data_IF_715737832569
#
_entry.id   IF_715737832569
#
_cell.length_a   1.000
_cell.length_b   1.000
_cell.length_c   1.000
_cell.angle_alpha   90.00
_cell.angle_beta   90.00
_cell.angle_gamma   90.00
#
_symmetry.space_group_name_H-M   'P 1'
#
loop_
_entity.id
_entity.type
_entity.pdbx_description
1 polymer ?
#
# COMPACT_ATOMS: atom_id res chain seq x y z
N UNK A 1 3.80 -24.99 9.37
CA UNK A 1 3.82 -23.14 8.69
C UNK A 1 5.09 -22.54 9.11
N UNK A 2 5.88 -22.61 8.43
CA UNK A 2 7.24 -21.98 9.15
C UNK A 2 7.19 -20.29 9.90
N UNK A 3 7.98 -20.47 10.58
CA UNK A 3 7.73 -19.33 11.15
C UNK A 3 7.94 -17.86 9.98
N UNK A 4 8.43 -18.07 9.66
CA UNK A 4 9.30 -17.05 8.33
C UNK A 4 7.70 -16.68 7.75
N UNK A 5 7.19 -17.69 6.93
CA UNK A 5 6.01 -17.91 5.90
C UNK A 5 4.90 -16.89 6.92
N UNK A 6 4.78 -17.63 8.06
CA UNK A 6 3.53 -16.96 8.75
C UNK A 6 3.84 -15.08 8.78
N UNK A 7 5.17 -14.63 8.70
CA UNK A 7 5.67 -13.53 9.19
C UNK A 7 5.52 -12.59 8.02
N UNK A 8 5.91 -13.15 6.84
CA UNK A 8 5.44 -12.40 4.99
C UNK A 8 3.87 -12.43 5.07
N UNK A 9 3.40 -13.61 5.45
CA UNK A 9 1.77 -13.59 5.18
C UNK A 9 0.87 -12.12 5.84
N UNK A 10 1.65 -12.34 7.58
CA UNK A 10 1.05 -11.35 7.86
C UNK A 10 1.44 -9.76 7.85
N UNK A 11 2.65 -9.70 7.05
CA UNK A 11 3.36 -8.16 6.33
C UNK A 11 2.69 -7.71 5.23
N UNK A 12 2.36 -8.60 4.32
CA UNK A 12 1.22 -8.74 3.44
C UNK A 12 -0.24 -8.27 3.53
N UNK A 13 -0.50 -9.47 4.38
CA UNK A 13 -2.01 -8.58 5.27
C UNK A 13 -2.24 -7.36 5.80
N UNK A 14 -1.10 -6.79 6.73
CA UNK A 14 -0.96 -5.53 6.87
C UNK A 14 -1.11 -4.53 5.88
N UNK A 15 0.04 -4.52 4.99
CA UNK A 15 0.29 -3.32 3.83
C UNK A 15 -1.45 -3.29 3.39
N UNK A 16 -1.73 -4.98 2.54
CA UNK A 16 -2.95 -4.35 2.05
C UNK A 16 -4.39 -3.43 2.60
N UNK A 17 -4.75 -4.11 4.15
CA UNK A 17 -5.38 -3.92 4.78
C UNK A 17 -5.37 -2.27 4.90
N UNK A 18 -4.42 -1.74 5.37
CA UNK A 18 -4.28 -0.22 5.38
C UNK A 18 -4.65 0.46 3.99
N UNK A 19 -4.17 -0.19 2.73
CA UNK A 19 -4.85 0.48 1.75
C UNK A 19 -6.75 -0.12 2.02
N UNK A 20 -6.94 -0.79 2.09
CA UNK A 20 -8.46 -1.35 1.39
C UNK A 20 -9.16 -0.42 2.74
N UNK A 21 -8.38 -0.41 3.86
CA UNK A 21 -9.55 0.07 5.09
C UNK A 21 -9.56 1.90 4.17
N UNK A 22 -8.63 2.88 3.98
CA UNK A 22 -8.47 3.76 3.48
C UNK A 22 -9.36 3.98 2.63
N UNK A 23 -9.62 3.43 1.38
CA UNK A 23 -10.45 3.27 0.80
C UNK A 23 -11.83 3.07 0.57
N UNK A 24 -11.98 2.07 1.04
CA UNK A 24 -13.06 2.23 2.26
C UNK A 24 -13.67 3.22 2.77
N UNK A 25 -13.01 3.55 3.62
CA UNK A 25 -13.29 5.17 4.44
C UNK A 25 -13.38 6.35 3.62
N UNK A 26 -12.38 6.30 2.90
CA UNK A 26 -12.99 7.38 1.69
C UNK A 26 -14.58 7.77 0.49
N UNK A 27 -14.42 6.02 0.04
CA UNK A 27 -15.88 5.53 -0.33
C UNK A 27 -17.11 5.97 0.76
N UNK A 28 -17.10 5.35 1.93
CA UNK A 28 -18.39 6.07 2.71
C UNK A 28 -18.20 7.02 3.33
N UNK A 29 -17.16 8.18 3.01
CA UNK A 29 -17.35 9.34 3.70
C UNK A 29 -17.90 10.62 2.73
N UNK A 30 -17.71 9.68 1.23
CA UNK A 30 -18.35 10.51 0.11
C UNK A 30 -19.69 10.00 -0.16
N UNK A 31 -20.22 8.82 0.25
CA UNK A 31 -21.30 8.59 0.51
C UNK A 31 -22.18 9.31 1.27
N UNK A 32 -21.85 9.40 2.49
CA UNK A 32 -22.46 10.21 3.70
C UNK A 32 -22.64 11.68 3.34
N UNK A 33 -21.54 12.21 2.99
CA UNK A 33 -21.82 13.41 1.86
C UNK A 33 -22.44 13.73 0.80
N UNK A 34 -22.84 12.68 0.21
CA UNK A 34 -23.98 13.04 -1.30
C UNK A 34 -22.73 13.44 -2.06
N UNK A 35 -21.93 13.21 -1.96
CA UNK A 35 -20.48 13.44 -3.26
C UNK A 35 -20.34 12.16 -4.09
N UNK A 36 -21.11 10.89 -4.02
CA UNK A 36 -20.48 9.94 -4.43
C UNK A 36 -19.86 10.32 -5.85
N UNK A 37 -18.67 9.71 -6.39
CA UNK A 37 -17.96 9.52 -7.42
C UNK A 37 -17.62 8.49 -7.66
N UNK A 38 -18.15 7.32 -9.38
CA UNK A 38 -17.64 6.79 -9.37
C UNK A 38 -15.70 6.45 -9.35
N UNK A 39 -15.08 7.44 -9.53
CA UNK A 39 -13.81 7.54 -9.22
C UNK A 39 -13.02 6.61 -7.52
N UNK A 40 -14.43 6.75 -6.51
CA UNK A 40 -14.31 6.10 -5.24
C UNK A 40 -14.43 4.43 -5.73
N UNK A 41 -15.37 4.42 -6.26
CA UNK A 41 -15.51 2.98 -6.27
C UNK A 41 -14.61 2.17 -7.21
N UNK A 42 -13.86 3.24 -8.20
CA UNK A 42 -12.98 2.60 -9.03
C UNK A 42 -11.39 2.31 -7.84
N UNK A 43 -11.56 3.40 -7.14
CA UNK A 43 -10.18 3.45 -6.04
C UNK A 43 -10.35 2.45 -5.27
N UNK A 44 -11.59 1.55 -5.07
CA UNK A 44 -11.75 0.28 -3.82
C UNK A 44 -11.21 -1.34 -4.70
N UNK A 45 -11.49 -0.82 -6.12
CA UNK A 45 -11.48 -1.66 -6.62
C UNK A 45 -9.92 -2.00 -6.86
N UNK A 46 -9.23 -0.97 -7.39
CA UNK A 46 -7.42 -0.62 -7.43
C UNK A 46 -7.18 -1.65 -6.36
N UNK A 47 -7.36 -1.12 -4.99
CA UNK A 47 -6.68 -1.67 -3.93
C UNK A 47 -7.16 -2.57 -3.37
N UNK A 48 -7.92 -3.62 -3.75
CA UNK A 48 -8.49 -4.63 -3.41
C UNK A 48 -8.18 -5.86 -4.86
N UNK A 49 -8.22 -5.85 -6.35
CA UNK A 49 -7.55 -6.28 -7.39
C UNK A 49 -6.17 -6.81 -6.86
N UNK A 50 -5.06 -6.26 -6.03
CA UNK A 50 -3.87 -7.15 -6.33
C UNK A 50 -3.56 -7.94 -5.10
N UNK A 51 -4.57 -7.30 -3.91
CA UNK A 51 -4.75 -8.27 -3.34
C UNK A 51 -5.44 -9.93 -3.51
N UNK A 52 -6.36 -9.54 -4.68
CA UNK A 52 -7.27 -10.72 -4.76
C UNK A 52 -6.32 -11.59 -5.84
N UNK A 53 -5.31 -11.18 -6.80
CA UNK A 53 -4.91 -11.69 -7.78
C UNK A 53 -4.16 -12.66 -7.09
N UNK A 54 -2.82 -11.97 -5.98
CA UNK A 54 -2.27 -13.02 -5.53
C UNK A 54 -0.79 -13.14 -5.97
N UNK A 55 -0.29 -12.29 -6.62
CA UNK A 55 0.34 -12.48 -7.95
C UNK A 55 1.50 -11.40 -7.00
N UNK A 56 2.96 -11.58 -7.28
CA UNK A 56 4.07 -11.37 -6.38
C UNK A 56 4.61 -10.01 -7.25
N UNK A 57 4.57 -9.94 -8.19
CA UNK A 57 4.91 -8.74 -8.70
C UNK A 57 3.96 -8.46 -8.83
N UNK A 58 2.37 -8.02 -8.89
CA UNK A 58 1.15 -6.97 -8.98
C UNK A 58 1.48 -6.51 -7.10
N UNK A 59 2.07 -7.41 -6.43
CA UNK A 59 2.46 -6.55 -4.80
C UNK A 59 3.49 -6.25 -4.66
N UNK A 60 4.53 -6.00 -5.45
CA UNK A 60 5.41 -5.57 -5.54
C UNK A 60 5.39 -4.09 -6.45
N UNK A 61 4.64 -4.13 -7.05
CA UNK A 61 4.09 -2.52 -8.19
C UNK A 61 3.29 -1.80 -7.86
N UNK A 62 2.27 -2.94 -6.40
CA UNK A 62 1.93 -1.79 -5.74
C UNK A 62 1.87 -1.22 -4.53
N UNK A 63 3.17 -2.03 -4.47
CA UNK A 63 3.58 -1.48 -3.29
C UNK A 63 4.80 -0.36 -3.25
N UNK A 64 5.40 -0.25 -4.94
CA UNK A 64 6.14 0.48 -4.92
C UNK A 64 5.60 1.94 -5.44
N UNK A 65 4.36 1.70 -6.65
CA UNK A 65 3.76 3.01 -6.61
C UNK A 65 3.26 3.60 -5.42
N UNK A 66 2.56 2.72 -4.53
CA UNK A 66 2.51 3.40 -3.06
C UNK A 66 3.37 3.97 -2.55
N UNK A 67 4.00 3.44 -2.61
CA UNK A 67 5.58 3.96 -1.83
C UNK A 67 5.85 5.81 -2.54
N UNK A 68 5.74 5.87 -4.36
CA UNK A 68 5.94 6.84 -4.56
C UNK A 68 5.22 8.22 -4.26
N UNK A 69 4.07 7.79 -4.65
CA UNK A 69 2.84 8.39 -4.39
C UNK A 69 3.28 9.26 -2.74
N UNK A 70 2.90 8.10 -1.61
CA UNK A 70 3.39 8.59 -0.31
C UNK A 70 4.14 9.43 0.17
N UNK A 71 5.37 9.63 -0.29
CA UNK A 71 6.30 10.08 -0.65
C UNK A 71 6.61 11.29 -1.29
N UNK A 72 5.94 11.32 -2.38
CA UNK A 72 5.54 12.60 -2.91
C UNK A 72 4.48 13.39 -2.05
N UNK A 73 3.37 12.45 -1.17
CA UNK A 73 2.29 13.42 -1.00
C UNK A 73 2.94 13.98 0.88
N UNK A 74 4.29 13.03 1.26
CA UNK A 74 4.75 13.74 2.64
C UNK A 74 5.73 14.78 2.16
N UNK A 75 6.44 14.99 1.02
CA UNK A 75 7.19 16.20 0.63
C UNK A 75 6.21 17.57 0.52
N UNK A 76 4.77 17.24 0.09
CA UNK A 76 4.25 18.16 -0.67
C UNK A 76 3.69 18.68 1.24
N UNK A 77 3.11 18.23 1.96
CA UNK A 77 3.26 18.67 3.35
C UNK A 77 3.91 19.23 3.88
N UNK A 78 5.22 18.60 3.79
CA UNK A 78 6.26 19.63 4.78
C UNK A 78 7.20 20.72 4.10
N UNK A 79 6.79 20.82 2.32
CA UNK A 79 6.96 22.12 2.18
C UNK A 79 6.22 22.98 1.89
N UNK A 80 5.06 22.30 2.59
CA UNK A 80 3.76 23.77 1.98
C UNK A 80 3.89 24.34 3.27
N UNK A 81 3.08 25.17 3.56
CA UNK A 81 3.01 25.97 4.21
C UNK A 81 1.72 25.37 4.81
N UNK A 82 1.26 25.48 6.35
CA UNK A 82 0.30 24.75 6.72
C UNK A 82 -0.75 25.62 6.75
N UNK A 83 -0.48 26.69 6.84
CA UNK A 83 -1.94 27.57 6.88
C UNK A 83 -2.18 28.10 5.44
N UNK A 84 -1.47 28.24 4.61
CA UNK A 84 -2.01 28.66 3.21
C UNK A 84 -2.53 27.31 2.65
N UNK A 85 -2.25 25.90 3.29
CA UNK A 85 -2.58 24.59 2.58
C UNK A 85 -4.28 24.57 3.56
N UNK A 86 -4.15 24.58 4.74
CA UNK A 86 -5.62 24.83 5.35
C UNK A 86 -5.97 25.94 5.85
N UNK A 87 -5.92 26.88 4.85
CA UNK A 87 -6.61 27.87 5.14
C UNK A 87 -8.08 28.07 5.93
N UNK A 88 -9.04 27.06 5.19
CA UNK A 88 -10.63 26.68 5.55
C UNK A 88 -10.44 26.15 6.75
N UNK A 89 -9.82 25.65 7.64
CA UNK A 89 -9.08 24.97 8.29
C UNK A 89 -9.34 25.50 9.86
N UNK A 90 -10.42 25.08 10.58
CA UNK A 90 -10.27 25.69 12.31
C UNK A 90 -9.11 25.20 12.89
N UNK A 91 -8.51 23.98 12.73
CA UNK A 91 -7.32 23.54 12.84
C UNK A 91 -5.85 23.32 11.86
N UNK A 92 -5.41 24.04 11.27
CA UNK A 92 -4.61 23.86 10.14
C UNK A 92 -3.53 22.63 10.78
N UNK A 93 -3.07 23.23 12.16
CA UNK A 93 -1.56 22.18 12.74
C UNK A 93 -2.14 20.75 12.69
N UNK A 94 -3.36 20.64 13.50
CA UNK A 94 -4.07 19.52 13.69
C UNK A 94 -4.08 18.55 12.42
N UNK A 95 -4.75 19.06 11.28
CA UNK A 95 -5.02 18.68 10.08
C UNK A 95 -3.72 18.25 9.29
N UNK A 96 -2.73 19.26 9.59
CA UNK A 96 -0.64 19.05 8.71
C UNK A 96 -0.70 17.78 9.64
N UNK A 97 -0.58 17.98 11.07
CA UNK A 97 -0.05 16.34 11.81
C UNK A 97 -0.61 14.83 11.59
N UNK A 98 -2.29 15.46 11.57
CA UNK A 98 -2.46 14.05 11.35
C UNK A 98 -2.08 13.28 9.23
N UNK A 99 -2.41 14.48 8.61
CA UNK A 99 -1.84 13.58 7.65
C UNK A 99 -0.42 13.22 7.34
N UNK A 100 0.80 14.02 7.78
CA UNK A 100 2.21 13.65 7.89
C UNK A 100 2.00 12.12 8.86
N UNK A 101 0.86 11.73 9.58
CA UNK A 101 0.88 10.90 10.17
C UNK A 101 0.53 9.68 9.35
N UNK A 102 -0.19 10.07 8.49
CA UNK A 102 -1.08 8.95 7.60
C UNK A 102 0.05 8.87 6.09
N UNK A 103 0.90 10.09 5.95
CA UNK A 103 1.63 9.51 5.03
C UNK A 103 3.23 8.19 5.49
N UNK A 104 3.56 8.73 6.87
CA UNK A 104 4.45 7.73 7.61
C UNK A 104 3.70 6.18 7.73
N UNK A 105 2.59 6.31 7.85
CA UNK A 105 1.64 4.88 8.25
C UNK A 105 1.50 4.44 6.79
N UNK A 106 1.08 4.72 5.69
CA UNK A 106 0.84 4.84 4.06
C UNK A 106 2.63 4.35 3.61
N UNK A 107 3.64 4.75 3.77
CA UNK A 107 5.22 4.74 3.86
C UNK A 107 5.30 3.09 4.31
N UNK A 108 5.73 2.70 5.65
CA UNK A 108 5.28 1.58 5.95
C UNK A 108 4.56 0.89 6.02
N UNK A 109 3.34 0.64 5.53
CA UNK A 109 2.83 -0.15 4.34
C UNK A 109 2.72 -0.49 3.17
N UNK A 110 3.61 0.59 2.34
CA UNK A 110 4.11 0.44 1.00
C UNK A 110 5.16 -0.73 1.12
N UNK A 111 6.26 -0.30 2.32
CA UNK A 111 7.56 -0.69 2.37
C UNK A 111 7.20 -2.51 2.95
N UNK A 112 6.25 -2.60 3.47
CA UNK A 112 5.74 -4.39 4.33
C UNK A 112 5.42 -4.95 2.27
N UNK A 113 4.55 -4.04 1.60
CA UNK A 113 3.85 -5.07 0.10
C UNK A 113 5.54 -5.24 -0.48
N UNK A 114 6.26 -4.21 -0.86
CA UNK A 114 7.62 -3.92 -1.69
C UNK A 114 8.41 -5.39 -1.21
N UNK A 115 8.77 -5.54 0.22
CA UNK A 115 9.31 -6.55 1.07
C UNK A 115 8.76 -7.88 0.83
N UNK A 116 7.85 -8.17 1.11
CA UNK A 116 6.63 -9.46 0.23
C UNK A 116 6.97 -9.74 -0.63
N UNK A 117 6.43 -8.53 -2.18
CA UNK A 117 7.00 -8.68 -3.07
C UNK A 117 8.42 -9.61 -3.77
N UNK A 118 9.83 -8.65 -3.09
CA UNK A 118 10.77 -9.09 -3.63
C UNK A 118 11.02 -10.74 -2.78
N UNK A 119 10.48 -11.16 -1.54
CA UNK A 119 10.77 -12.03 -1.15
C UNK A 119 10.37 -13.56 -1.55
N UNK A 120 9.31 -12.89 -2.31
CA UNK A 120 8.47 -14.15 -3.24
C UNK A 120 8.87 -14.43 -4.34
N UNK A 121 9.56 -13.29 -4.79
CA UNK A 121 10.11 -13.39 -5.92
C UNK A 121 11.66 -14.08 -6.07
N UNK A 122 12.46 -14.22 -5.01
CA UNK A 122 13.87 -15.45 -4.92
C UNK A 122 13.31 -16.68 -4.45
N UNK A 123 12.07 -16.60 -3.64
CA UNK A 123 12.01 -18.02 -3.22
C UNK A 123 11.47 -18.89 -5.03
N UNK A 124 10.59 -18.30 -6.30
CA UNK A 124 10.28 -18.36 -6.68
C UNK A 124 11.48 -19.03 -8.38
N UNK A 125 12.32 -18.14 -7.82
CA UNK A 125 13.71 -18.82 -8.88
C UNK A 125 14.49 -19.51 -8.25
N UNK A 126 14.53 -19.59 -6.61
CA UNK A 126 15.56 -20.29 -6.07
C UNK A 126 14.89 -21.88 -6.53
N UNK A 127 13.44 -22.38 -5.75
CA UNK A 127 12.70 -22.92 -7.04
C UNK A 127 12.66 -23.64 -8.44
N UNK A 128 12.86 -22.98 -8.90
CA UNK A 128 13.08 -23.05 -10.51
C UNK A 128 14.25 -23.70 -10.88
N UNK A 129 15.52 -22.42 -10.24
CA UNK A 129 16.90 -23.58 -10.42
C UNK A 129 17.21 -25.03 -10.07
N UNK A 130 16.35 -25.05 -8.74
CA UNK A 130 16.29 -26.58 -7.97
C UNK A 130 15.98 -27.23 -8.98
N UNK A 131 14.80 -27.23 -9.79
CA UNK A 131 13.77 -27.88 -10.68
C UNK A 131 14.97 -28.23 -11.97
N UNK A 132 15.57 -27.20 -12.59
CA UNK A 132 16.27 -27.24 -13.58
C UNK A 132 17.44 -28.09 -13.46
N UNK A 133 18.31 -28.19 -11.91
CA UNK A 133 19.66 -29.27 -11.52
C UNK A 133 19.10 -30.57 -11.31
N UNK A 134 17.69 -31.16 -10.80
CA UNK A 134 17.60 -32.21 -10.76
C UNK A 134 17.29 -32.58 -11.44
N UNK A 135 16.20 -32.24 -13.08
CA UNK A 135 16.28 -32.52 -14.72
C UNK A 135 17.40 -32.90 -14.98
N UNK A 136 18.27 -32.21 -14.65
CA UNK A 136 19.74 -32.28 -15.39
C UNK A 136 20.72 -33.63 -14.52
N UNK A 137 20.23 -33.99 -13.72
CA UNK A 137 21.10 -35.31 -12.87
C UNK A 137 20.25 -36.42 -12.60
N UNK A 138 19.24 -36.41 -13.30
CA UNK A 138 18.23 -38.02 -14.14
C UNK A 138 18.69 -38.32 -14.77
#
# INVERSE_FOLDING_TARGET
MDKVTLRITRAKQLGFAFFIILAIANLSVNLIDGKFRMIDVIFVAITILPYALNKNWITLSFGVINAFISTFFFIAIFTSNPHAVFENNVYPLLTFAIGAMFGIISLIASGFLIYVGLYDQDQTETNKVQRVLIREMI
#
